data_IF_926899462168
#
_entry.id   IF_926899462168
#
_cell.length_a   1.000
_cell.length_b   1.000
_cell.length_c   1.000
_cell.angle_alpha   90.00
_cell.angle_beta   90.00
_cell.angle_gamma   90.00
#
_symmetry.space_group_name_H-M   'P 1'
#
loop_
_entity.id
_entity.type
_entity.pdbx_description
1 polymer ?
#
# COMPACT_ATOMS: atom_id res chain seq x y z
N UNK A 1 3.59 -10.49 6.90
CA UNK A 1 4.47 -9.92 5.45
C UNK A 1 5.61 -9.02 5.67
N UNK A 2 6.64 -9.04 4.62
CA UNK A 2 7.88 -8.24 4.78
C UNK A 2 7.05 -6.91 5.05
N UNK A 3 5.47 -6.43 4.79
CA UNK A 3 5.27 -4.86 5.47
C UNK A 3 5.13 -4.62 6.73
N UNK A 4 4.55 -6.16 7.69
CA UNK A 4 4.64 -6.25 8.75
C UNK A 4 5.77 -6.33 9.56
N UNK A 5 6.79 -6.80 9.65
CA UNK A 5 8.14 -6.98 9.73
C UNK A 5 8.73 -5.56 10.00
N UNK A 6 8.39 -5.02 8.77
CA UNK A 6 8.68 -2.91 8.44
C UNK A 6 8.02 -2.44 9.81
N UNK A 7 6.93 -2.64 9.51
CA UNK A 7 6.23 -1.75 10.77
C UNK A 7 6.52 -2.48 12.07
N UNK A 8 6.67 -3.60 12.41
CA UNK A 8 6.97 -4.34 13.51
C UNK A 8 8.11 -3.45 14.01
N UNK A 9 9.46 -3.33 13.51
CA UNK A 9 10.44 -3.14 13.36
C UNK A 9 10.54 -1.34 13.50
N UNK A 10 9.76 -0.96 13.04
CA UNK A 10 9.70 0.54 13.09
C UNK A 10 8.63 1.21 14.29
N UNK A 11 7.87 0.32 14.78
CA UNK A 11 7.15 0.82 16.37
C UNK A 11 7.67 0.45 17.10
N UNK A 12 8.71 -0.88 16.91
CA UNK A 12 9.80 -1.11 18.05
C UNK A 12 11.19 -0.26 18.11
N UNK A 13 10.91 0.94 17.49
CA UNK A 13 12.42 1.78 17.17
C UNK A 13 13.56 1.08 16.98
N UNK A 14 13.36 -0.10 16.03
CA UNK A 14 14.80 -0.09 15.65
C UNK A 14 14.73 0.06 14.09
N UNK A 15 14.92 1.63 13.85
CA UNK A 15 14.48 1.91 12.52
C UNK A 15 15.38 1.48 11.58
N UNK A 16 17.17 1.20 12.03
CA UNK A 16 17.81 0.46 10.52
C UNK A 16 17.07 -0.72 9.93
N UNK A 17 16.81 -1.41 10.94
CA UNK A 17 16.23 -3.39 10.36
C UNK A 17 14.27 -2.36 9.64
N UNK A 18 13.70 -1.55 10.17
CA UNK A 18 12.90 -1.38 9.27
C UNK A 18 13.26 -0.75 7.75
N UNK A 19 14.18 0.12 7.40
CA UNK A 19 13.97 0.49 6.23
C UNK A 19 13.93 -0.88 4.83
N UNK A 20 14.76 -1.53 5.10
CA UNK A 20 14.93 -2.55 3.35
C UNK A 20 13.82 -3.08 3.66
N UNK A 21 12.92 -3.68 4.80
CA UNK A 21 11.55 -4.34 4.63
C UNK A 21 10.73 -3.29 3.98
N UNK A 22 10.69 -2.21 4.47
CA UNK A 22 9.94 -0.95 4.11
C UNK A 22 9.99 -0.76 2.79
N UNK A 23 11.40 -0.48 2.12
CA UNK A 23 11.22 -0.29 1.03
C UNK A 23 11.03 -1.63 0.03
N UNK A 24 11.07 -2.62 0.07
CA UNK A 24 10.92 -3.82 -0.53
C UNK A 24 9.14 -3.84 -0.48
N UNK A 25 8.47 -3.41 0.33
CA UNK A 25 7.12 -3.82 0.92
C UNK A 25 6.92 -2.45 -0.01
N UNK A 26 7.22 -1.85 -0.38
CA UNK A 26 7.00 -0.15 -1.07
C UNK A 26 7.06 -0.60 -2.64
N UNK A 27 8.30 -1.26 -3.26
CA UNK A 27 8.30 -1.67 -4.29
C UNK A 27 7.28 -2.87 -4.23
N UNK A 28 6.69 -3.47 -3.97
CA UNK A 28 5.18 -4.27 -3.95
C UNK A 28 3.98 -3.97 -4.40
N UNK A 29 4.19 -2.90 -3.27
CA UNK A 29 2.95 -1.75 -3.62
C UNK A 29 2.84 -1.26 -5.01
N UNK A 30 4.02 -0.94 -5.57
CA UNK A 30 4.05 -0.12 -6.84
C UNK A 30 4.03 -1.21 -7.95
N UNK A 31 4.25 -2.56 -7.44
CA UNK A 31 4.38 -3.10 -8.77
C UNK A 31 2.63 -3.70 -8.57
N UNK A 32 2.03 -3.93 -7.51
CA UNK A 32 0.64 -4.21 -7.73
C UNK A 32 0.21 -3.26 -8.28
N UNK A 33 -0.24 -1.82 -7.90
CA UNK A 33 -1.07 -0.86 -8.54
C UNK A 33 -0.61 -1.09 -9.91
N UNK A 34 0.43 -1.40 -10.51
CA UNK A 34 0.57 -1.45 -12.12
C UNK A 34 0.15 -2.40 -12.88
N UNK A 35 0.20 -3.65 -11.94
CA UNK A 35 -0.31 -4.55 -12.25
C UNK A 35 -2.42 -4.65 -12.30
N UNK A 36 -2.71 -3.72 -11.14
CA UNK A 36 -4.22 -3.50 -11.08
C UNK A 36 -4.66 -2.37 -12.12
N UNK A 37 -3.70 -1.47 -12.61
CA UNK A 37 -3.96 -0.52 -13.65
C UNK A 37 -4.38 -1.49 -14.85
N UNK A 38 -2.94 -2.70 -14.69
CA UNK A 38 -2.99 -3.08 -16.66
C UNK A 38 -4.46 -3.79 -16.44
N UNK A 39 -5.27 -4.89 -15.34
CA UNK A 39 -5.98 -5.15 -15.20
C UNK A 39 -7.31 -4.70 -15.64
N UNK A 40 -7.22 -3.43 -14.98
CA UNK A 40 -8.67 -2.53 -15.63
C UNK A 40 -8.50 -2.03 -16.58
N UNK A 41 -7.62 -1.87 -17.25
CA UNK A 41 -7.40 -1.49 -18.79
C UNK A 41 -7.98 -2.83 -19.42
N UNK A 42 -7.19 -3.89 -19.58
CA UNK A 42 -7.73 -4.92 -20.44
C UNK A 42 -9.07 -5.31 -19.68
N UNK A 43 -9.96 -5.17 -18.84
CA UNK A 43 -11.33 -5.44 -18.76
C UNK A 43 -12.40 -4.18 -19.25
N UNK A 44 -11.94 -3.23 -19.52
CA UNK A 44 -12.36 -1.74 -20.34
C UNK A 44 -11.71 -2.53 -21.54
N UNK A 45 -11.54 -2.73 -22.32
CA UNK A 45 -11.32 -3.73 -23.40
C UNK A 45 -11.82 -4.53 -23.58
N UNK A 46 -12.14 -5.34 -22.94
CA UNK A 46 -12.86 -6.82 -23.36
C UNK A 46 -14.86 -6.42 -22.68
N UNK A 47 -14.88 -5.38 -22.36
CA UNK A 47 -16.63 -4.96 -21.97
C UNK A 47 -16.68 -5.59 -20.77
N UNK A 48 -15.26 -5.90 -19.93
CA UNK A 48 -16.17 -6.10 -18.31
C UNK A 48 -15.89 -5.37 -17.37
N UNK A 49 -17.06 -4.18 -17.23
CA UNK A 49 -17.26 -3.23 -16.68
C UNK A 49 -17.08 -3.17 -15.14
N UNK A 50 -17.51 -4.11 -14.57
CA UNK A 50 -17.16 -4.88 -13.07
C UNK A 50 -16.11 -5.13 -12.61
N UNK A 51 -15.36 -5.67 -13.69
CA UNK A 51 -14.21 -5.99 -13.23
C UNK A 51 -13.27 -4.65 -13.35
N UNK A 52 -13.42 -3.94 -14.43
CA UNK A 52 -12.72 -2.54 -14.54
C UNK A 52 -12.83 -2.16 -13.29
N UNK A 53 -13.93 -2.21 -13.17
CA UNK A 53 -14.17 -1.11 -11.74
C UNK A 53 -13.43 -1.24 -10.34
N UNK A 54 -13.32 -3.01 -10.17
CA UNK A 54 -12.70 -3.37 -8.75
C UNK A 54 -11.07 -3.38 -9.11
N UNK A 55 -10.68 -3.50 -10.08
CA UNK A 55 -9.30 -3.07 -10.38
C UNK A 55 -8.74 -1.84 -10.41
N UNK A 56 -9.70 -0.81 -10.93
CA UNK A 56 -9.54 0.86 -10.41
C UNK A 56 -9.87 0.76 -8.82
N UNK A 57 -10.70 0.11 -8.41
CA UNK A 57 -10.89 0.18 -6.48
C UNK A 57 -9.41 -0.07 -5.90
N UNK A 58 -9.07 -1.39 -6.57
CA UNK A 58 -7.59 -1.96 -5.94
C UNK A 58 -6.33 -0.70 -6.59
N UNK A 59 -5.60 -0.29 -7.27
CA UNK A 59 -5.61 0.70 -7.29
C UNK A 59 -5.30 2.02 -6.67
N UNK A 60 -6.51 2.23 -6.14
CA UNK A 60 -6.73 3.54 -5.57
C UNK A 60 -6.01 2.75 -3.64
N UNK A 61 -6.50 1.83 -3.48
CA UNK A 61 -6.53 0.99 -2.11
C UNK A 61 -4.76 0.63 -2.11
N UNK A 62 -4.16 0.08 -2.86
CA UNK A 62 -2.61 -0.14 -3.70
C UNK A 62 -2.09 1.28 -3.28
N UNK A 63 -2.29 2.24 -3.95
CA UNK A 63 -1.70 3.58 -4.06
C UNK A 63 -1.62 4.22 -2.25
N UNK A 64 -2.54 4.00 -1.65
CA UNK A 64 -2.83 4.46 -0.68
C UNK A 64 -2.02 3.91 0.69
N UNK A 65 -1.34 2.33 -0.08
CA UNK A 65 -0.90 1.49 0.89
C UNK A 65 0.83 1.71 0.87
N UNK A 66 0.78 2.17 -0.52
CA UNK A 66 2.22 2.47 -0.84
C UNK A 66 2.47 4.02 -0.63
N UNK A 67 1.80 5.43 -0.40
CA UNK A 67 1.94 6.11 0.42
C UNK A 67 1.77 6.06 1.73
N UNK A 68 1.29 4.95 2.65
CA UNK A 68 1.47 4.59 3.91
C UNK A 68 2.68 4.12 3.90
N UNK A 69 3.26 3.31 3.44
CA UNK A 69 4.43 2.55 3.58
C UNK A 69 6.05 3.45 3.16
N UNK A 70 5.89 4.32 2.35
CA UNK A 70 6.90 5.77 1.85
C UNK A 70 6.69 6.47 3.66
N UNK A 71 5.74 6.80 3.53
CA UNK A 71 5.74 7.54 5.24
C UNK A 71 6.53 6.82 6.50
N UNK A 72 6.08 5.47 6.15
CA UNK A 72 6.86 4.58 7.34
C UNK A 72 7.98 4.58 7.17
N UNK A 73 8.47 4.86 5.91
CA UNK A 73 10.13 4.51 5.22
C UNK A 73 10.85 6.01 5.65
N UNK A 74 10.10 7.16 5.33
CA UNK A 74 10.83 8.28 5.70
C UNK A 74 10.40 8.82 7.06
N UNK A 75 10.05 8.16 7.79
CA UNK A 75 9.91 8.20 9.92
C UNK A 75 11.27 6.95 10.05
N UNK A 76 11.24 6.05 9.39
CA UNK A 76 12.67 5.11 10.07
C UNK A 76 13.93 6.07 9.03
N UNK A 77 14.15 6.57 8.21
CA UNK A 77 15.44 7.50 7.56
C UNK A 77 15.84 8.53 8.45
N UNK A 78 13.99 9.35 9.25
CA UNK A 78 14.45 10.73 10.05
C UNK A 78 15.13 10.37 11.10
N UNK A 79 14.44 9.30 11.42
CA UNK A 79 15.31 9.14 12.92
C UNK A 79 16.11 8.18 13.08
N UNK A 80 16.68 7.44 11.66
CA UNK A 80 17.97 6.81 11.50
C UNK A 80 19.22 7.84 11.49
N UNK A 81 18.24 9.26 11.03
CA UNK A 81 19.38 10.10 10.85
C UNK A 81 19.55 11.51 12.05
N UNK A 82 19.21 11.00 13.36
CA UNK A 82 19.04 11.99 14.34
C UNK A 82 18.38 12.92 14.00
N UNK A 83 16.93 13.19 13.46
CA UNK A 83 15.93 13.98 13.00
C UNK A 83 14.99 14.13 14.70
N UNK A 84 14.75 15.79 14.27
CA UNK A 84 13.79 16.01 15.65
C UNK A 84 12.39 14.74 15.77
N UNK A 85 11.84 15.10 16.42
CA UNK A 85 11.12 14.23 17.29
C UNK A 85 9.46 15.05 16.69
N UNK A 86 9.80 16.31 16.38
CA UNK A 86 8.81 16.80 15.34
C UNK A 86 8.53 16.08 14.03
N UNK A 87 9.30 16.12 13.43
CA UNK A 87 9.60 15.44 11.86
C UNK A 87 9.53 14.04 12.05
N UNK A 88 9.69 13.10 13.24
CA UNK A 88 9.51 11.63 12.99
C UNK A 88 7.97 11.47 13.17
N UNK A 89 7.21 11.81 14.28
CA UNK A 89 6.12 12.29 14.43
C UNK A 89 4.99 12.66 13.37
N UNK A 90 5.55 13.90 12.48
CA UNK A 90 5.03 13.94 11.30
C UNK A 90 4.39 13.01 10.60
N UNK A 91 5.75 12.40 10.13
CA UNK A 91 5.82 11.03 8.96
C UNK A 91 4.73 9.95 10.11
N UNK A 92 4.54 9.18 10.94
CA UNK A 92 3.84 8.96 12.17
C UNK A 92 2.72 9.21 12.03
N UNK A 93 2.16 10.33 12.05
CA UNK A 93 0.76 10.95 11.90
C UNK A 93 0.40 10.64 10.06
N UNK A 94 0.90 11.27 9.41
CA UNK A 94 0.90 10.55 7.96
C UNK A 94 0.44 9.03 7.45
N UNK A 95 1.49 8.63 8.08
CA UNK A 95 1.42 6.76 7.93
C UNK A 95 -0.34 6.01 8.72
N UNK A 96 -0.33 6.72 9.95
CA UNK A 96 -1.68 6.22 10.45
C UNK A 96 -2.97 6.61 9.73
N UNK A 97 -3.01 7.85 8.92
CA UNK A 97 -4.04 8.70 8.62
C UNK A 97 -4.06 7.73 6.93
N UNK A 98 -2.72 7.32 6.30
CA UNK A 98 -3.26 6.90 4.81
C UNK A 98 -4.14 5.28 5.70
N UNK A 99 -3.59 4.27 6.30
CA UNK A 99 -3.80 3.61 6.94
C UNK A 99 -5.14 3.40 6.95
N UNK A 100 -5.89 4.54 7.59
CA UNK A 100 -6.95 4.57 7.76
C UNK A 100 -8.03 4.62 6.88
N UNK A 101 -7.52 5.69 5.71
CA UNK A 101 -7.92 5.95 4.21
C UNK A 101 -7.78 4.39 3.74
N UNK A 102 -7.17 4.23 3.56
CA UNK A 102 -6.89 2.42 2.69
C UNK A 102 -7.93 1.60 3.38
N UNK A 103 -7.92 1.24 4.78
CA UNK A 103 -9.06 0.24 5.61
C UNK A 103 -10.43 0.82 5.25
N UNK A 104 -10.69 1.86 4.61
CA UNK A 104 -11.76 2.56 4.92
C UNK A 104 -12.34 1.78 2.65
N UNK A 105 -11.51 1.77 1.69
CA UNK A 105 -11.50 1.30 1.02
C UNK A 105 -11.93 -0.17 0.65
N UNK A 106 -13.25 -0.26 0.35
CA UNK A 106 -14.02 -1.35 0.31
C UNK A 106 -13.35 -2.94 -0.59
N UNK A 107 -12.11 -3.52 -0.76
CA UNK A 107 -11.62 -3.94 -2.05
C UNK A 107 -12.68 -4.97 -2.12
N UNK A 108 -13.40 -5.01 -2.99
CA UNK A 108 -14.02 -6.32 -3.55
C UNK A 108 -13.03 -7.87 -3.24
N UNK A 109 -13.51 -8.66 -2.24
CA UNK A 109 -12.66 -9.84 -2.68
C UNK A 109 -11.72 -10.57 -3.36
N UNK A 110 -10.90 -10.86 -3.90
CA UNK A 110 -10.89 -11.81 -5.22
C UNK A 110 -11.79 -12.69 -5.35
N UNK A 111 -12.20 -13.59 -4.76
CA UNK A 111 -13.30 -13.96 -4.94
C UNK A 111 -14.54 -13.23 -5.86
N UNK A 112 -14.93 -12.08 -5.92
CA UNK A 112 -15.97 -11.30 -6.10
C UNK A 112 -15.02 -10.38 -7.88
N UNK A 113 -14.04 -10.72 -7.88
CA UNK A 113 -13.41 -10.14 -8.86
C UNK A 113 -13.17 -11.48 -9.83
N UNK A 114 -12.86 -12.48 -9.18
CA UNK A 114 -13.18 -14.02 -9.84
C UNK A 114 -14.60 -14.41 -10.56
N UNK A 115 -15.36 -13.85 -9.90
CA UNK A 115 -17.05 -14.01 -9.80
C UNK A 115 -17.35 -13.52 -10.83
N UNK A 116 -16.90 -12.04 -11.10
CA UNK A 116 -17.39 -11.19 -12.04
C UNK A 116 -16.54 -11.08 -13.51
N UNK A 117 -15.66 -12.06 -13.04
CA UNK A 117 -14.87 -11.91 -14.73
C UNK A 117 -15.16 -13.59 -15.06
N UNK A 118 -16.15 -14.25 -14.53
CA UNK A 118 -16.82 -15.66 -14.84
C UNK A 118 -15.85 -16.55 -14.49
N UNK A 119 -14.83 -16.24 -14.22
CA UNK A 119 -13.40 -17.55 -13.92
C UNK A 119 -13.86 -18.23 -12.91
N UNK A 120 -15.46 -18.27 -12.04
CA UNK A 120 -15.78 -19.62 -11.54
C UNK A 120 -15.80 -21.12 -11.91
#
# INVERSE_FOLDING_TARGET
TTRDEGVTAFNERNYSDAVDPLETALSGYEDAEDGFAEAADLANEIGEETAADLCEIAVDETALQADATDAALSAARAARSDADAETINGHIERFRSLREDAAAIDVADADAVASALGLD
#
